data_IF_325416731108
#
_entry.id   IF_325416731108
#
_cell.length_a   1.000
_cell.length_b   1.000
_cell.length_c   1.000
_cell.angle_alpha   90.00
_cell.angle_beta   90.00
_cell.angle_gamma   90.00
#
_symmetry.space_group_name_H-M   'P 1'
#
loop_
_entity.id
_entity.type
_entity.pdbx_description
1 polymer ?
#
# COMPACT_ATOMS: atom_id res chain seq x y z
N UNK A 1 -5.14 23.47 -1.24
CA UNK A 1 -4.03 23.08 -2.49
C UNK A 1 -3.70 22.03 -2.75
N UNK A 2 -4.44 20.80 -3.71
CA UNK A 2 -3.89 19.48 -4.00
C UNK A 2 -3.11 20.19 -4.64
N UNK A 3 -1.86 19.63 -4.38
CA UNK A 3 -0.36 19.19 -5.07
C UNK A 3 -0.75 17.94 -5.44
N UNK A 4 -1.20 17.97 -7.21
CA UNK A 4 -1.03 16.87 -7.75
C UNK A 4 -0.10 16.90 -8.23
N UNK A 5 1.12 15.91 -7.14
CA UNK A 5 2.44 15.63 -7.29
C UNK A 5 2.70 15.30 -9.40
N UNK A 6 3.27 16.41 -9.90
CA UNK A 6 3.54 16.20 -11.75
C UNK A 6 4.02 14.63 -11.36
N UNK A 7 3.82 13.55 -11.38
CA UNK A 7 4.35 12.17 -11.43
C UNK A 7 3.76 11.73 -12.82
N UNK A 8 4.71 10.96 -13.98
CA UNK A 8 4.20 10.67 -15.00
C UNK A 8 3.50 9.62 -15.04
N UNK A 9 2.51 9.32 -15.79
CA UNK A 9 1.58 8.33 -16.04
C UNK A 9 1.86 6.60 -15.64
N UNK A 10 1.87 5.86 -15.13
CA UNK A 10 2.00 4.62 -15.17
C UNK A 10 3.08 3.89 -15.83
N UNK A 11 2.18 4.34 -17.17
CA UNK A 11 2.70 3.34 -18.78
C UNK A 11 4.24 3.99 -18.90
N UNK A 12 3.88 5.29 -18.35
CA UNK A 12 5.31 6.00 -19.17
C UNK A 12 6.29 5.91 -18.27
N UNK A 13 6.34 5.70 -16.97
CA UNK A 13 7.21 5.30 -15.90
C UNK A 13 7.59 3.81 -15.95
N UNK A 14 6.64 3.12 -16.65
CA UNK A 14 6.85 1.55 -16.91
C UNK A 14 7.95 1.33 -17.66
N UNK A 15 7.68 2.40 -18.99
CA UNK A 15 8.28 2.08 -20.23
C UNK A 15 9.69 2.50 -20.09
N UNK A 16 9.81 3.93 -19.14
CA UNK A 16 11.13 4.29 -18.83
C UNK A 16 12.07 3.02 -17.60
N UNK A 17 11.32 2.62 -16.69
CA UNK A 17 12.25 1.66 -15.86
C UNK A 17 12.00 0.54 -15.74
N UNK A 18 10.64 0.05 -16.14
CA UNK A 18 10.34 -1.85 -16.35
C UNK A 18 9.27 -1.69 -15.42
N UNK A 19 8.65 -2.43 -14.64
CA UNK A 19 7.16 -2.64 -13.86
C UNK A 19 7.89 -3.10 -12.70
N UNK A 20 6.97 -2.48 -12.01
CA UNK A 20 7.11 -3.59 -10.20
C UNK A 20 7.82 -5.25 -10.40
N UNK A 21 8.32 -5.06 -9.79
CA UNK A 21 8.74 -6.46 -9.12
C UNK A 21 7.62 -7.26 -8.23
N UNK A 22 6.96 -8.32 -8.80
CA UNK A 22 6.21 -9.09 -7.74
C UNK A 22 7.18 -9.58 -6.46
N UNK A 23 6.82 -9.29 -5.49
CA UNK A 23 7.49 -10.20 -4.08
C UNK A 23 6.78 -11.01 -3.14
N UNK A 24 5.30 -10.54 -3.13
CA UNK A 24 4.64 -11.38 -2.58
C UNK A 24 3.36 -11.38 -3.31
N UNK A 25 2.18 -12.12 -3.30
CA UNK A 25 0.75 -12.36 -4.02
C UNK A 25 -0.14 -13.43 -3.71
N UNK A 26 -0.84 -12.91 -2.36
CA UNK A 26 -2.51 -14.08 -2.45
C UNK A 26 -3.04 -13.60 -1.92
N UNK A 27 -4.20 -14.29 -2.52
CA UNK A 27 -5.36 -14.05 -2.68
C UNK A 27 -6.59 -14.50 -2.42
N UNK A 28 -5.85 -15.46 -1.55
CA UNK A 28 -6.61 -16.00 -0.55
C UNK A 28 -7.08 -15.55 0.53
N UNK A 29 -8.39 -15.18 1.60
CA UNK A 29 -8.41 -14.96 2.36
C UNK A 29 -7.77 -15.59 3.72
N UNK A 30 -7.41 -14.47 4.61
CA UNK A 30 -6.08 -14.53 5.16
C UNK A 30 -6.68 -15.17 7.04
N UNK A 31 -6.46 -16.50 7.04
CA UNK A 31 -6.61 -17.28 8.49
C UNK A 31 -5.72 -16.11 9.65
N UNK A 32 -5.46 -15.27 9.39
CA UNK A 32 -4.73 -14.73 10.34
C UNK A 32 -5.35 -14.51 11.67
N UNK A 33 -5.44 -14.80 12.43
CA UNK A 33 -6.18 -14.47 13.62
C UNK A 33 -6.17 -12.69 13.85
N UNK A 34 -7.37 -12.73 14.56
CA UNK A 34 -7.47 -10.76 14.95
C UNK A 34 -6.03 -10.68 16.32
N UNK A 35 -5.49 -11.20 16.84
CA UNK A 35 -4.46 -11.35 17.70
C UNK A 35 -3.02 -11.05 17.00
N UNK A 36 -2.87 -11.67 16.20
CA UNK A 36 -2.19 -11.93 15.19
C UNK A 36 -2.04 -10.28 14.16
N UNK A 37 -3.43 -9.49 14.11
CA UNK A 37 -3.54 -8.62 13.65
C UNK A 37 -2.54 -7.26 14.14
N UNK A 38 -2.15 -7.04 15.55
CA UNK A 38 -1.28 -6.64 15.89
C UNK A 38 0.09 -6.97 15.28
N UNK A 39 0.34 -8.03 15.35
CA UNK A 39 1.69 -8.14 14.29
C UNK A 39 1.61 -7.83 12.90
N UNK A 40 0.34 -7.80 12.46
CA UNK A 40 0.12 -7.36 10.86
C UNK A 40 0.59 -6.10 10.51
N UNK A 41 1.55 -5.72 11.84
CA UNK A 41 2.61 -4.55 11.32
C UNK A 41 3.76 -5.57 10.58
N UNK A 42 3.33 -6.50 9.88
CA UNK A 42 4.09 -7.02 9.27
C UNK A 42 4.39 -6.52 7.94
N UNK A 43 5.00 -5.55 8.39
CA UNK A 43 6.16 -4.85 7.26
C UNK A 43 6.23 -5.94 6.32
N UNK A 44 5.83 -6.65 5.18
CA UNK A 44 5.96 -7.63 3.90
C UNK A 44 7.40 -7.01 3.95
N UNK A 45 7.75 -6.22 3.46
CA UNK A 45 8.61 -5.32 3.28
C UNK A 45 9.47 -4.43 4.10
N UNK A 46 10.01 -5.27 5.39
CA UNK A 46 10.77 -4.32 6.54
C UNK A 46 11.31 -3.52 6.13
N UNK A 47 11.34 -2.48 6.11
CA UNK A 47 11.79 -0.86 6.12
C UNK A 47 10.89 -0.05 6.66
N UNK A 48 11.94 1.35 6.18
CA UNK A 48 11.15 2.98 6.71
C UNK A 48 10.29 2.91 5.64
N UNK A 49 8.67 3.15 6.45
CA UNK A 49 7.67 4.06 6.13
C UNK A 49 8.35 5.02 5.63
N UNK A 50 7.05 5.42 4.14
CA UNK A 50 7.38 6.92 4.01
C UNK A 50 5.62 7.38 3.14
N UNK A 51 4.76 6.30 3.37
CA UNK A 51 3.50 6.37 3.39
C UNK A 51 2.63 5.51 3.30
N UNK A 52 1.34 5.56 4.50
CA UNK A 52 0.59 4.75 4.51
C UNK A 52 -0.97 5.33 4.69
N UNK A 53 -1.64 4.43 4.36
CA UNK A 53 -3.00 4.24 4.08
C UNK A 53 -3.90 3.60 5.01
N UNK A 54 -4.56 3.44 5.98
CA UNK A 54 -5.33 2.57 6.58
C UNK A 54 -6.94 2.62 6.33
N UNK A 55 -7.34 1.68 6.56
CA UNK A 55 -8.99 1.51 7.07
C UNK A 55 -9.28 0.73 8.27
N UNK A 56 -9.72 1.70 8.87
CA UNK A 56 -10.42 0.79 9.74
C UNK A 56 -11.42 0.03 10.10
N UNK A 57 -12.16 -1.36 10.29
CA UNK A 57 -13.27 -1.49 10.52
C UNK A 57 -14.51 -1.16 11.95
N UNK A 58 -15.95 -1.81 11.75
CA UNK A 58 -16.59 -1.37 12.88
C UNK A 58 -15.97 -0.92 14.18
N UNK A 59 -15.23 -1.98 14.89
CA UNK A 59 -14.23 -2.22 15.90
C UNK A 59 -13.31 -1.50 16.19
N UNK A 60 -13.24 -0.75 15.52
CA UNK A 60 -11.57 0.31 15.03
C UNK A 60 -10.65 -0.35 14.93
N UNK A 61 -10.25 -1.71 14.45
CA UNK A 61 -9.35 -2.35 13.78
C UNK A 61 -9.10 -2.05 12.37
N UNK A 62 -7.66 -2.14 12.05
CA UNK A 62 -7.13 -2.02 10.72
C UNK A 62 -8.18 -3.25 9.58
N UNK A 63 -8.52 -2.87 8.62
CA UNK A 63 -8.80 -4.15 7.58
C UNK A 63 -8.26 -3.85 6.62
N UNK A 64 -7.97 -2.53 6.08
CA UNK A 64 -6.79 -2.58 5.05
C UNK A 64 -5.84 -1.18 5.49
N UNK A 65 -4.52 -1.88 5.12
CA UNK A 65 -3.59 -1.57 5.57
C UNK A 65 -2.60 -1.24 3.73
N UNK A 66 -2.48 -0.08 3.07
CA UNK A 66 -1.42 0.12 1.91
C UNK A 66 -0.51 0.97 2.49
N UNK A 67 0.82 0.43 2.25
CA UNK A 67 2.03 0.97 2.94
C UNK A 67 2.97 1.49 1.27
N UNK A 68 3.63 2.65 1.10
CA UNK A 68 5.04 2.65 0.89
C UNK A 68 5.92 3.01 1.76
N UNK A 69 7.08 2.10 1.02
CA UNK A 69 8.03 1.60 2.17
C UNK A 69 9.40 1.74 1.68
N UNK A 70 10.59 2.22 2.31
CA UNK A 70 11.88 1.79 1.68
C UNK A 70 12.77 0.92 2.43
N UNK A 71 13.45 0.13 1.61
CA UNK A 71 13.88 -1.20 2.52
C UNK A 71 15.46 -1.35 1.76
N UNK A 72 16.09 -2.21 2.34
CA UNK A 72 17.19 -2.81 1.84
C UNK A 72 17.04 -4.33 1.43
N UNK A 73 17.68 -4.50 0.15
CA UNK A 73 17.07 -5.71 -0.50
C UNK A 73 17.96 -6.87 0.10
N UNK A 74 17.66 -8.09 1.05
CA UNK A 74 18.56 -8.53 1.28
C UNK A 74 19.74 -9.41 0.51
N UNK A 75 18.88 -9.78 -0.61
CA UNK A 75 19.35 -10.43 -1.78
C UNK A 75 21.03 -9.48 -2.19
N UNK A 76 20.41 -8.59 -2.91
CA UNK A 76 21.41 -7.50 -3.67
C UNK A 76 22.23 -6.47 -2.79
N UNK A 77 21.84 -5.84 -1.36
CA UNK A 77 22.14 -4.99 -0.26
C UNK A 77 21.95 -4.02 -0.62
N UNK A 78 21.00 -3.65 -1.88
CA UNK A 78 20.67 -2.55 -2.12
C UNK A 78 19.50 -1.51 -1.39
N UNK A 79 18.79 -0.56 -1.61
CA UNK A 79 17.93 0.04 -1.39
C UNK A 79 16.79 0.35 -2.26
N UNK A 80 15.34 -0.62 -2.29
CA UNK A 80 14.40 -0.75 -3.18
C UNK A 80 13.69 -0.16 -2.35
N UNK A 81 12.69 0.27 -3.11
CA UNK A 81 10.97 1.22 -2.85
C UNK A 81 10.24 0.14 -2.71
N UNK A 82 8.93 -0.54 -1.64
CA UNK A 82 8.56 -1.29 -1.97
C UNK A 82 6.72 -0.65 -1.64
N UNK A 83 5.78 -1.02 -2.48
CA UNK A 83 4.49 -0.99 -1.91
C UNK A 83 3.84 -2.41 -1.18
N UNK A 84 3.21 -2.63 0.01
CA UNK A 84 2.75 -3.42 0.46
C UNK A 84 1.44 -3.03 0.61
N UNK A 85 0.73 -3.59 0.56
CA UNK A 85 -1.16 -4.24 0.48
C UNK A 85 -1.23 -5.45 1.60
N UNK A 86 -1.96 -4.81 2.63
CA UNK A 86 -2.59 -5.96 3.23
C UNK A 86 -4.29 -5.53 3.68
N UNK A 87 -4.98 -6.55 3.92
CA UNK A 87 -5.94 -6.65 4.15
C UNK A 87 -6.75 -8.03 4.76
N UNK A 88 -7.99 -8.22 5.06
CA UNK A 88 -8.90 -9.51 5.74
C UNK A 88 -8.56 -10.58 4.59
N UNK A 89 -8.65 -10.25 3.40
CA UNK A 89 -9.10 -11.15 2.01
C UNK A 89 -7.75 -11.17 1.11
N UNK A 90 -6.95 -10.53 1.28
CA UNK A 90 -5.51 -10.58 0.58
C UNK A 90 -4.28 -9.73 1.30
N UNK A 91 -2.96 -10.25 0.61
CA UNK A 91 -2.22 -9.52 0.78
C UNK A 91 -1.15 -9.68 -0.29
N UNK A 92 -0.33 -8.45 -1.02
CA UNK A 92 0.33 -8.76 -2.31
C UNK A 92 1.46 -7.54 -1.53
N UNK A 93 2.81 -7.86 -2.07
CA UNK A 93 4.12 -6.70 -2.26
C UNK A 93 4.52 -6.70 -3.40
N UNK A 94 4.71 -5.40 -3.64
CA UNK A 94 6.25 -5.42 -5.07
C UNK A 94 7.00 -4.50 -4.84
N UNK A 95 8.09 -4.47 -5.60
CA UNK A 95 9.16 -3.05 -5.00
C UNK A 95 9.68 -3.09 -6.60
N UNK A 96 10.47 -1.67 -6.47
CA UNK A 96 11.62 -1.35 -7.26
C UNK A 96 12.27 -0.67 -7.28
N UNK A 97 13.48 -0.53 -8.05
CA UNK A 97 14.73 0.42 -7.91
C UNK A 97 14.36 1.74 -7.53
N UNK A 98 13.23 2.03 -7.82
CA UNK A 98 12.90 3.59 -8.26
C UNK A 98 11.40 3.99 -7.41
N UNK A 99 11.87 4.91 -6.84
CA UNK A 99 10.76 5.64 -5.84
C UNK A 99 9.31 5.94 -6.53
N UNK A 100 10.06 6.83 -8.10
CA UNK A 100 8.54 6.80 -8.25
C UNK A 100 7.36 5.78 -8.88
N UNK A 101 8.67 4.64 -9.05
CA UNK A 101 7.79 3.65 -9.69
C UNK A 101 6.48 2.97 -8.59
N UNK A 102 7.27 3.08 -7.07
CA UNK A 102 6.45 2.22 -6.46
C UNK A 102 5.76 3.64 -5.66
N UNK A 103 5.73 5.10 -5.69
CA UNK A 103 5.02 6.06 -5.24
C UNK A 103 3.97 5.88 -6.29
N UNK A 104 3.77 5.62 -7.39
CA UNK A 104 2.76 5.88 -8.54
C UNK A 104 1.90 4.64 -7.90
N UNK A 105 2.11 3.64 -7.90
CA UNK A 105 1.91 2.12 -7.73
C UNK A 105 1.25 2.14 -6.14
N UNK A 106 1.47 2.75 -5.08
CA UNK A 106 0.71 2.95 -4.15
C UNK A 106 -0.44 3.81 -4.41
N UNK A 107 -0.12 5.12 -5.23
CA UNK A 107 -1.14 5.85 -5.15
C UNK A 107 -2.47 5.25 -6.23
N UNK A 108 -1.98 4.80 -7.13
CA UNK A 108 -2.66 3.25 -7.92
C UNK A 108 -3.83 2.12 -6.85
N UNK A 109 -2.89 1.76 -6.68
CA UNK A 109 -3.46 1.07 -5.09
C UNK A 109 -4.49 1.31 -4.26
N UNK A 110 -4.09 2.64 -3.49
CA UNK A 110 -4.98 3.52 -3.22
C UNK A 110 -6.15 3.76 -3.78
N UNK A 111 -6.34 4.38 -4.73
CA UNK A 111 -7.14 4.73 -5.90
C UNK A 111 -8.13 3.46 -6.14
N UNK A 112 -7.70 2.58 -6.26
CA UNK A 112 -8.52 1.44 -6.87
C UNK A 112 -9.30 0.93 -5.56
N UNK A 113 -8.86 0.91 -4.46
CA UNK A 113 -9.63 0.44 -3.23
C UNK A 113 -10.67 1.50 -2.93
N UNK A 114 -10.26 3.11 -3.07
CA UNK A 114 -11.38 3.60 -2.91
C UNK A 114 -12.61 3.55 -3.86
N UNK A 115 -12.33 3.22 -5.44
CA UNK A 115 -13.18 2.90 -6.03
C UNK A 115 -13.82 1.33 -6.40
N UNK A 116 -13.41 0.42 -6.20
CA UNK A 116 -13.54 -1.11 -5.80
C UNK A 116 -13.09 -1.84 -5.05
N UNK A 117 -13.98 -1.30 -3.64
CA UNK A 117 -13.17 -1.92 -2.53
C UNK A 117 -13.78 -3.77 -2.72
N UNK A 118 -13.34 -4.51 -2.25
CA UNK A 118 -13.55 -5.91 -2.47
C UNK A 118 -14.36 -5.97 -1.03
N UNK A 119 -13.91 -5.38 -0.18
CA UNK A 119 -14.01 -4.93 1.69
C UNK A 119 -15.42 -5.41 1.60
N UNK A 120 -16.56 -5.43 2.47
CA UNK A 120 -18.02 -5.04 2.66
C UNK A 120 -18.26 -3.89 3.41
N UNK A 121 -17.49 -2.45 3.46
CA UNK A 121 -17.65 -1.99 4.59
C UNK A 121 -18.64 -0.56 4.08
N UNK A 122 -19.29 0.05 4.97
CA UNK A 122 -19.98 0.79 5.02
C UNK A 122 -19.56 2.39 4.00
N UNK A 123 -19.95 2.20 3.14
CA UNK A 123 -20.04 3.69 2.55
C UNK A 123 -20.00 4.95 2.89
N UNK A 124 -19.94 5.23 4.38
CA UNK A 124 -19.58 6.38 5.18
C UNK A 124 -18.25 6.54 5.82
N UNK A 125 -17.68 5.77 5.08
CA UNK A 125 -16.06 5.29 5.62
C UNK A 125 -14.91 5.71 4.40
N UNK A 126 -16.42 5.86 3.02
CA UNK A 126 -15.50 6.36 2.17
C UNK A 126 -15.92 7.67 1.59
N UNK A 127 -16.42 8.23 2.52
CA UNK A 127 -17.35 9.98 2.23
C UNK A 127 -16.13 11.18 2.61
N UNK A 128 -15.13 10.84 2.74
CA UNK A 128 -14.14 11.77 2.84
C UNK A 128 -13.28 11.92 1.91
N UNK A 129 -13.54 10.70 0.81
CA UNK A 129 -12.31 10.96 -0.51
C UNK A 129 -11.59 10.33 -0.04
N UNK A 130 -10.97 10.47 -1.54
CA UNK A 130 -9.14 10.38 -1.38
C UNK A 130 -8.11 10.58 0.09
N UNK A 131 -8.93 12.08 0.74
CA UNK A 131 -8.38 12.78 1.73
C UNK A 131 -8.41 11.95 2.70
N UNK A 132 -9.19 10.97 3.53
CA UNK A 132 -9.75 10.31 3.78
C UNK A 132 -8.65 9.07 4.21
N UNK A 133 -8.54 8.62 3.19
CA UNK A 133 -7.84 7.35 2.64
C UNK A 133 -6.17 7.07 2.71
N UNK A 134 -5.98 9.03 2.93
CA UNK A 134 -4.41 9.21 2.99
C UNK A 134 -4.25 9.72 4.28
N UNK A 135 -4.96 9.10 5.15
CA UNK A 135 -4.98 9.62 6.64
C UNK A 135 -4.02 8.61 7.49
N UNK A 136 -2.84 8.45 7.80
CA UNK A 136 -1.78 8.52 8.28
C UNK A 136 -0.64 9.04 7.92
N UNK A 137 -0.35 10.55 8.35
CA UNK A 137 0.78 11.35 8.29
C UNK A 137 2.21 10.74 7.04
N UNK A 138 2.93 11.93 6.91
CA UNK A 138 4.43 12.27 7.23
C UNK A 138 5.03 11.46 7.86
N UNK A 139 5.04 10.30 8.61
CA UNK A 139 6.22 9.82 9.36
C UNK A 139 7.57 10.66 9.12
N UNK A 140 7.55 11.29 10.22
CA UNK A 140 8.88 12.18 10.32
C UNK A 140 10.22 11.59 10.87
#
# INVERSE_FOLDING_TARGET
MNAVLAIKPLEQLTAQYGPMRTVLNSSAPTDVPREQADVYRFNILGGKGKRESVVNGADGWPVLIIRFVEYIDPVTQRTRYGVDYWSVLRYWASDHETGAMAELSYEKAVRDEVRHTRLQLAPERFTRGLAGFYDVTDVI
#
